data_IF_421657024834
#
_entry.id   IF_421657024834
#
_cell.length_a   1.000
_cell.length_b   1.000
_cell.length_c   1.000
_cell.angle_alpha   90.00
_cell.angle_beta   90.00
_cell.angle_gamma   90.00
#
_symmetry.space_group_name_H-M   'P 1'
#
loop_
_entity.id
_entity.type
_entity.pdbx_description
1 polymer ?
#
# COMPACT_ATOMS: atom_id res chain seq x y z
N UNK A 1 -9.49 -15.23 10.17
CA UNK A 1 -9.06 -15.44 11.96
C UNK A 1 -8.26 -16.88 12.32
N UNK A 2 -6.94 -16.45 12.43
CA UNK A 2 -6.19 -17.48 12.35
C UNK A 2 -5.27 -18.42 11.60
N UNK A 3 -5.82 -17.70 10.12
CA UNK A 3 -5.42 -17.73 9.09
C UNK A 3 -3.76 -18.71 8.67
N UNK A 4 -3.44 -20.00 8.34
CA UNK A 4 -2.50 -20.59 8.31
C UNK A 4 -2.16 -21.01 7.17
N UNK A 5 -0.71 -21.10 6.04
CA UNK A 5 -0.73 -21.62 5.31
C UNK A 5 0.73 -22.36 5.18
N UNK A 6 0.61 -23.62 5.01
CA UNK A 6 2.19 -24.42 4.97
C UNK A 6 2.42 -25.08 3.67
N UNK A 7 2.83 -24.93 2.50
CA UNK A 7 3.18 -25.70 1.39
C UNK A 7 4.06 -27.25 1.50
N UNK A 8 3.81 -27.89 1.19
CA UNK A 8 4.06 -29.43 0.96
C UNK A 8 5.52 -29.36 1.09
N UNK A 9 5.84 -28.54 0.04
CA UNK A 9 7.23 -28.56 -0.26
C UNK A 9 8.35 -27.59 0.46
N UNK A 10 7.56 -26.87 1.85
CA UNK A 10 8.36 -26.50 2.63
C UNK A 10 8.34 -26.64 4.82
N UNK A 11 9.19 -26.29 5.37
CA UNK A 11 9.32 -26.22 6.28
C UNK A 11 8.66 -25.28 7.70
N UNK A 12 9.16 -24.43 6.39
CA UNK A 12 7.83 -23.27 7.17
C UNK A 12 6.76 -22.89 6.74
N UNK A 13 6.28 -21.74 7.51
CA UNK A 13 4.65 -21.69 7.37
C UNK A 13 4.51 -20.25 6.33
N UNK A 14 3.62 -19.93 5.22
CA UNK A 14 4.16 -19.03 4.07
C UNK A 14 2.73 -17.89 5.03
N UNK A 15 1.74 -18.49 5.48
CA UNK A 15 0.92 -17.70 6.63
C UNK A 15 1.17 -18.38 8.02
N UNK A 16 1.28 -18.24 9.15
CA UNK A 16 1.72 -18.23 10.47
C UNK A 16 0.78 -17.81 11.24
N UNK A 17 -0.52 -18.33 11.16
CA UNK A 17 -1.85 -18.54 12.33
C UNK A 17 -2.24 -16.86 12.17
N UNK A 18 -2.10 -15.84 11.16
CA UNK A 18 -2.78 -14.58 10.84
C UNK A 18 -4.27 -14.55 11.47
N UNK A 19 -4.28 -13.19 12.06
CA UNK A 19 -5.72 -12.51 12.25
C UNK A 19 -5.54 -11.34 11.44
N UNK A 20 -6.40 -10.70 11.05
CA UNK A 20 -6.55 -9.73 10.40
C UNK A 20 -8.24 -9.25 10.11
N UNK A 21 -8.33 -7.77 10.35
CA UNK A 21 -9.85 -7.47 10.24
C UNK A 21 -10.16 -6.37 9.32
N UNK A 22 -10.50 -6.12 8.10
CA UNK A 22 -10.46 -5.30 7.24
C UNK A 22 -11.72 -4.48 7.26
N UNK A 23 -11.92 -3.02 7.45
CA UNK A 23 -12.89 -2.77 7.30
C UNK A 23 -13.71 -2.15 6.30
N UNK A 24 -14.89 -2.21 6.15
CA UNK A 24 -15.96 -1.70 4.73
C UNK A 24 -15.37 -0.49 4.42
N UNK A 25 -15.23 -0.21 2.85
CA UNK A 25 -15.03 1.32 2.23
C UNK A 25 -13.60 1.77 2.85
N UNK A 26 -12.82 1.02 3.20
CA UNK A 26 -11.57 1.37 3.72
C UNK A 26 -11.19 0.95 2.04
N UNK A 27 -9.32 1.68 2.64
CA UNK A 27 -8.03 1.33 1.71
C UNK A 27 -7.18 0.78 2.50
N UNK A 28 -7.11 -0.68 2.93
CA UNK A 28 -5.94 -1.05 3.59
C UNK A 28 -4.71 -1.62 2.93
N UNK A 29 -3.38 -1.17 2.92
CA UNK A 29 -2.55 -1.62 3.22
C UNK A 29 -1.84 -3.01 3.61
N UNK A 30 -1.64 -4.07 2.58
CA UNK A 30 -0.62 -5.02 3.19
C UNK A 30 0.72 -5.17 3.06
N UNK A 31 1.55 -4.33 3.85
CA UNK A 31 2.74 -4.00 3.57
C UNK A 31 3.73 -5.72 3.91
N UNK A 32 4.90 -4.96 3.58
CA UNK A 32 5.94 -6.89 3.48
C UNK A 32 6.91 -6.97 2.33
N UNK A 33 8.32 -7.44 3.02
CA UNK A 33 9.41 -7.81 2.03
C UNK A 33 8.53 -8.74 1.15
N UNK A 34 9.46 -8.86 -0.37
CA UNK A 34 9.31 -10.09 -0.98
C UNK A 34 9.42 -11.76 -0.29
N UNK A 35 8.20 -12.36 -0.02
CA UNK A 35 8.39 -13.62 0.78
C UNK A 35 7.63 -13.77 1.96
N UNK A 36 7.20 -12.75 2.03
CA UNK A 36 6.13 -11.87 3.51
C UNK A 36 5.36 -12.81 3.47
N UNK A 37 4.48 -13.17 2.51
CA UNK A 37 3.10 -14.20 2.39
C UNK A 37 1.82 -13.48 1.64
N UNK A 38 2.63 -11.85 1.42
CA UNK A 38 1.04 -11.06 0.85
C UNK A 38 0.58 -11.78 -0.36
N UNK A 39 1.60 -12.21 -1.54
CA UNK A 39 0.48 -12.72 -2.66
C UNK A 39 -0.02 -14.30 -2.31
N UNK A 40 0.65 -15.17 -1.22
CA UNK A 40 0.04 -16.14 -0.55
C UNK A 40 -1.42 -15.66 -0.01
N UNK A 41 -1.43 -14.43 0.97
CA UNK A 41 -2.61 -14.29 1.70
C UNK A 41 -3.79 -13.88 0.01
N UNK A 42 -3.33 -13.03 -0.88
CA UNK A 42 -4.49 -13.31 -1.49
C UNK A 42 -4.54 -14.03 -2.58
N UNK A 43 -3.98 -14.91 -3.12
CA UNK A 43 -4.30 -16.19 -3.45
C UNK A 43 -5.23 -17.43 -3.03
N UNK A 44 -5.01 -17.45 -1.66
CA UNK A 44 -6.18 -17.65 -0.32
C UNK A 44 -7.75 -16.94 -1.09
N UNK A 45 -7.25 -15.73 -0.63
CA UNK A 45 -8.72 -15.14 -0.99
C UNK A 45 -9.52 -15.29 -2.21
N UNK A 46 -8.49 -15.27 -3.03
CA UNK A 46 -9.08 -15.49 -4.67
C UNK A 46 -9.49 -17.30 -4.89
N UNK A 47 -8.93 -17.68 -3.64
CA UNK A 47 -9.59 -19.41 -4.15
C UNK A 47 -8.60 -20.30 -4.83
N UNK A 48 -7.55 -19.67 -5.20
CA UNK A 48 -6.18 -20.36 -6.47
C UNK A 48 -5.14 -20.65 -5.24
N UNK A 49 -5.43 -20.77 -4.06
CA UNK A 49 -4.46 -21.73 -2.89
C UNK A 49 -5.58 -21.86 -1.90
N UNK A 50 -5.75 -23.39 -1.48
CA UNK A 50 -6.60 -23.57 -0.18
C UNK A 50 -5.62 -23.55 0.83
N UNK A 51 -5.96 -23.00 1.42
CA UNK A 51 -5.40 -22.60 3.28
C UNK A 51 -4.63 -23.96 4.09
N UNK A 52 -4.60 -23.95 5.09
CA UNK A 52 -3.69 -24.94 5.55
C UNK A 52 -4.33 -25.04 6.88
N UNK A 53 -5.13 -23.92 7.72
CA UNK A 53 -6.14 -23.86 8.38
C UNK A 53 -6.41 -22.58 9.08
N UNK A 54 -7.13 -22.04 9.94
CA UNK A 54 -8.15 -20.96 10.32
C UNK A 54 -9.12 -20.45 8.98
N UNK A 55 -10.10 -19.46 9.30
CA UNK A 55 -11.16 -19.09 8.93
C UNK A 55 -11.16 -17.92 7.57
N UNK A 56 -11.47 -17.84 7.02
CA UNK A 56 -11.74 -16.16 6.20
C UNK A 56 -13.47 -16.16 5.69
N UNK A 57 -13.38 -15.33 5.98
CA UNK A 57 -14.83 -14.59 5.55
C UNK A 57 -14.27 -12.95 4.83
N UNK A 58 -15.12 -12.85 3.94
CA UNK A 58 -15.43 -12.11 2.94
C UNK A 58 -16.83 -11.42 2.92
N UNK A 59 -17.40 -10.39 3.37
CA UNK A 59 -18.65 -9.59 3.26
C UNK A 59 -19.49 -10.77 4.51
N UNK A 60 -19.43 -11.27 5.46
CA UNK A 60 -19.87 -11.86 5.90
C UNK A 60 -20.10 -13.17 5.58
N UNK A 61 -19.55 -13.73 4.47
CA UNK A 61 -19.53 -14.82 3.91
C UNK A 61 -18.09 -15.97 3.92
N UNK A 62 -18.67 -17.65 4.52
CA UNK A 62 -17.33 -18.40 5.27
C UNK A 62 -16.62 -18.76 3.28
N UNK A 63 -15.59 -18.26 3.51
CA UNK A 63 -14.78 -19.13 2.45
C UNK A 63 -14.78 -20.56 1.92
N UNK A 64 -15.39 -21.40 2.74
CA UNK A 64 -15.09 -22.51 2.86
C UNK A 64 -16.53 -23.76 2.80
N UNK A 65 -17.63 -22.52 3.02
CA UNK A 65 -18.90 -23.19 2.43
C UNK A 65 -19.33 -22.41 1.68
N UNK A 66 -19.19 -21.00 1.31
CA UNK A 66 -19.59 -20.71 0.00
C UNK A 66 -18.46 -19.85 -1.05
N UNK A 67 -17.37 -20.23 -1.46
CA UNK A 67 -16.30 -19.91 -2.05
C UNK A 67 -17.24 -19.71 -3.58
N UNK A 68 -17.77 -19.74 -4.05
CA UNK A 68 -17.99 -18.77 -5.15
C UNK A 68 -19.11 -17.60 -4.81
N UNK A 69 -19.69 -17.28 -3.69
CA UNK A 69 -19.91 -16.22 -3.21
C UNK A 69 -18.72 -15.19 -2.91
N UNK A 70 -18.23 -15.92 -2.20
CA UNK A 70 -16.36 -15.14 -2.04
C UNK A 70 -15.78 -14.41 -2.79
N UNK A 71 -15.45 -15.42 -4.01
CA UNK A 71 -15.36 -14.87 -5.53
C UNK A 71 -15.81 -13.86 -6.08
N UNK A 72 -17.37 -14.02 -5.90
CA UNK A 72 -18.05 -12.79 -6.79
C UNK A 72 -17.81 -11.79 -6.13
N UNK A 73 -17.70 -11.47 -4.64
CA UNK A 73 -17.45 -10.72 -4.08
C UNK A 73 -16.03 -9.89 -3.91
N UNK A 74 -15.35 -10.63 -4.88
CA UNK A 74 -13.88 -9.92 -4.93
C UNK A 74 -13.51 -9.57 -6.24
N UNK A 75 -13.03 -8.16 -6.59
CA UNK A 75 -12.47 -8.33 -7.78
C UNK A 75 -10.90 -8.16 -7.12
N UNK A 76 -10.16 -8.72 -8.26
CA UNK A 76 -8.90 -9.59 -7.81
C UNK A 76 -7.91 -9.32 -9.32
N UNK A 77 -7.07 -8.02 -9.14
CA UNK A 77 -5.64 -7.35 -10.19
C UNK A 77 -4.51 -7.73 -9.62
N UNK A 78 -4.06 -9.00 -10.19
CA UNK A 78 -2.35 -9.37 -10.02
C UNK A 78 -1.42 -8.51 -10.59
N UNK A 79 -0.36 -8.99 -10.09
CA UNK A 79 1.23 -7.97 -10.15
C UNK A 79 1.12 -7.95 -11.77
N UNK A 80 1.06 -8.81 -12.57
CA UNK A 80 1.23 -9.23 -13.86
C UNK A 80 0.13 -8.73 -14.68
N UNK A 81 0.83 -8.36 -15.99
CA UNK A 81 -0.67 -7.79 -16.69
C UNK A 81 -0.50 -8.84 -17.68
N UNK A 82 -1.54 -9.42 -17.52
CA UNK A 82 -2.50 -10.38 -18.18
C UNK A 82 -3.53 -10.42 -18.81
N UNK A 83 -3.34 -9.75 -20.48
CA UNK A 83 -4.03 -8.83 -21.28
C UNK A 83 -3.51 -10.00 -22.66
N UNK A 84 -5.17 -10.69 -23.04
CA UNK A 84 -4.74 -10.73 -24.59
C UNK A 84 -4.64 -9.77 -25.48
N UNK A 85 -3.43 -9.30 -26.16
CA UNK A 85 -3.35 -8.17 -27.21
C UNK A 85 -3.79 -7.72 -28.32
N UNK A 86 -4.94 -8.76 -28.79
CA UNK A 86 -5.53 -9.03 -30.24
C UNK A 86 -7.11 -8.53 -29.79
N UNK A 87 -7.37 -8.65 -28.32
CA UNK A 87 -9.18 -8.14 -28.35
C UNK A 87 -9.20 -6.07 -27.66
N UNK A 88 -10.04 -5.89 -27.76
CA UNK A 88 -10.45 -4.50 -27.39
C UNK A 88 -10.54 -4.36 -25.96
N UNK A 89 -10.31 -3.22 -25.51
CA UNK A 89 -10.67 -3.24 -24.05
C UNK A 89 -12.77 -3.70 -23.60
N UNK A 90 -12.95 -3.30 -24.84
CA UNK A 90 -14.25 -3.39 -24.35
C UNK A 90 -15.07 -5.21 -24.66
N UNK A 91 -14.04 -6.01 -25.53
CA UNK A 91 -14.09 -7.20 -25.54
C UNK A 91 -14.26 -7.75 -24.63
N UNK A 92 -12.75 -7.29 -24.04
CA UNK A 92 -12.23 -8.14 -23.32
C UNK A 92 -13.22 -7.69 -21.94
N UNK A 93 -13.86 -6.91 -21.41
CA UNK A 93 -15.06 -6.61 -20.39
C UNK A 93 -16.06 -7.30 -20.76
N UNK A 94 -16.30 -7.37 -22.17
CA UNK A 94 -17.96 -8.11 -22.35
C UNK A 94 -17.09 -10.13 -21.82
N UNK A 95 -16.35 -10.60 -22.41
CA UNK A 95 -16.29 -11.40 -22.20
C UNK A 95 -15.99 -11.86 -20.99
N UNK A 96 -15.56 -10.83 -19.50
CA UNK A 96 -15.37 -11.23 -18.45
C UNK A 96 -16.71 -11.09 -18.00
N UNK A 97 -17.73 -9.98 -18.06
CA UNK A 97 -18.76 -10.24 -17.54
C UNK A 97 -19.40 -11.30 -17.87
N UNK A 98 -19.42 -11.76 -18.97
CA UNK A 98 -20.05 -13.28 -19.70
C UNK A 98 -19.43 -14.21 -18.68
N UNK A 99 -18.05 -14.07 -18.31
CA UNK A 99 -17.46 -15.48 -17.06
C UNK A 99 -18.12 -15.19 -15.87
N UNK A 100 -18.95 -13.68 -15.52
CA UNK A 100 -19.02 -13.74 -14.04
C UNK A 100 -20.90 -13.97 -14.50
N UNK A 101 -21.60 -13.89 -14.96
CA UNK A 101 -22.84 -13.92 -15.35
C UNK A 101 -23.51 -12.80 -15.11
N UNK A 102 -23.36 -11.63 -15.66
CA UNK A 102 -23.44 -10.48 -15.58
C UNK A 102 -24.80 -10.07 -16.37
N UNK A 103 -25.90 -10.01 -15.92
CA UNK A 103 -27.00 -10.01 -16.27
C UNK A 103 -26.86 -8.63 -17.26
N UNK A 104 -27.43 -8.60 -18.39
CA UNK A 104 -27.27 -7.22 -19.92
C UNK A 104 -27.56 -5.94 -19.21
N UNK A 105 -28.26 -6.00 -18.31
CA UNK A 105 -29.19 -4.55 -17.32
C UNK A 105 -28.20 -4.12 -16.48
N UNK A 106 -27.21 -5.10 -16.45
CA UNK A 106 -26.22 -4.43 -15.03
C UNK A 106 -25.26 -4.45 -15.95
N UNK A 107 -24.56 -4.80 -16.84
CA UNK A 107 -23.37 -4.41 -17.86
C UNK A 107 -22.76 -2.74 -17.91
N UNK A 108 -21.74 -2.49 -17.38
CA UNK A 108 -21.16 -0.79 -17.21
C UNK A 108 -20.20 -0.22 -17.36
N UNK A 109 -19.51 -1.46 -18.49
CA UNK A 109 -18.50 -1.76 -19.40
C UNK A 109 -18.34 -0.18 -19.63
N UNK A 110 -19.20 0.81 -20.14
CA UNK A 110 -18.36 1.75 -21.08
C UNK A 110 -18.16 2.59 -19.63
N UNK A 111 -18.69 2.50 -18.55
CA UNK A 111 -18.72 3.68 -17.19
C UNK A 111 -17.84 3.19 -16.59
N UNK A 112 -17.36 2.47 -16.60
CA UNK A 112 -16.04 1.59 -16.01
C UNK A 112 -14.84 1.71 -16.61
N UNK A 113 -14.69 1.88 -17.88
CA UNK A 113 -13.75 2.39 -18.34
C UNK A 113 -13.40 3.99 -18.91
N UNK A 114 -14.64 4.73 -18.80
CA UNK A 114 -15.08 6.14 -18.75
C UNK A 114 -13.83 6.53 -17.37
N UNK A 115 -14.69 5.86 -16.02
CA UNK A 115 -14.11 6.20 -15.15
C UNK A 115 -12.46 6.00 -14.66
N UNK A 116 -11.83 5.01 -15.20
CA UNK A 116 -10.52 4.48 -15.54
C UNK A 116 -9.58 5.71 -16.70
N UNK A 117 -10.32 6.64 -17.30
CA UNK A 117 -9.85 7.37 -18.90
C UNK A 117 -9.24 6.35 -19.95
N UNK A 118 -10.23 5.74 -20.03
CA UNK A 118 -9.91 4.29 -21.36
C UNK A 118 -11.22 4.37 -22.10
N UNK A 119 -12.19 5.63 -22.04
CA UNK A 119 -13.49 5.36 -22.76
C UNK A 119 -12.60 5.38 -24.05
N UNK A 120 -12.03 6.64 -24.33
CA UNK A 120 -11.71 7.09 -25.93
C UNK A 120 -10.78 5.67 -26.47
N UNK A 121 -10.40 4.61 -25.94
CA UNK A 121 -9.55 3.64 -26.24
C UNK A 121 -10.54 2.58 -26.38
N UNK A 122 -12.10 1.96 -25.98
CA UNK A 122 -12.70 1.18 -26.06
C UNK A 122 -12.65 0.44 -26.45
N UNK A 123 -12.41 0.43 -28.13
CA UNK A 123 -12.55 -0.27 -29.10
C UNK A 123 -11.11 -0.44 -29.82
N UNK A 124 -9.53 -0.05 -29.55
CA UNK A 124 -8.91 0.35 -29.93
C UNK A 124 -7.85 -1.27 -29.27
N UNK A 125 -6.83 -1.68 -29.94
CA UNK A 125 -6.72 -3.23 -29.91
C UNK A 125 -5.54 -3.13 -28.60
N UNK A 126 -5.89 -3.98 -27.91
CA UNK A 126 -4.82 -3.85 -26.43
C UNK A 126 -3.42 -3.85 -26.82
N UNK A 127 -3.01 -4.14 -27.59
CA UNK A 127 -1.23 -4.13 -27.89
C UNK A 127 -1.12 -2.72 -28.54
N UNK A 128 -1.61 -1.57 -28.86
CA UNK A 128 -2.01 -0.25 -28.76
C UNK A 128 -1.34 0.48 -27.52
N UNK A 129 -2.28 -0.22 -26.19
CA UNK A 129 -2.66 0.60 -24.97
C UNK A 129 -1.05 0.44 -24.47
N UNK A 130 -1.09 1.65 -23.98
CA UNK A 130 0.81 1.69 -22.66
C UNK A 130 0.63 0.79 -21.99
N UNK A 131 1.81 0.63 -20.95
CA UNK A 131 1.82 -0.27 -19.94
C UNK A 131 0.65 0.06 -19.02
N UNK A 132 0.95 1.81 -18.83
CA UNK A 132 -0.18 1.85 -17.23
C UNK A 132 -1.95 1.99 -18.01
N UNK A 133 -1.98 2.24 -19.19
CA UNK A 133 -3.59 1.90 -19.96
C UNK A 133 -3.52 0.25 -19.81
N UNK A 134 -3.03 -0.62 -19.65
CA UNK A 134 -3.22 -1.95 -19.19
C UNK A 134 -3.35 -2.05 -18.15
N UNK A 135 -2.48 -1.58 -17.52
CA UNK A 135 -2.83 -1.57 -15.90
C UNK A 135 -3.83 -1.62 -15.63
N UNK A 136 -4.47 -0.06 -16.03
CA UNK A 136 -6.14 0.33 -15.30
C UNK A 136 -7.28 -0.41 -16.01
N UNK A 137 -6.80 -0.99 -17.67
CA UNK A 137 -7.72 -1.69 -18.00
C UNK A 137 -8.16 -3.25 -16.86
N UNK A 138 -6.92 -3.75 -16.67
CA UNK A 138 -7.05 -5.20 -15.72
C UNK A 138 -7.55 -4.52 -14.40
N UNK A 139 -7.77 -3.23 -13.56
CA UNK A 139 -8.21 -2.89 -12.92
C UNK A 139 -10.06 -2.59 -13.61
N UNK A 140 -10.22 -1.95 -14.67
CA UNK A 140 -11.50 -2.20 -14.98
C UNK A 140 -12.37 -3.81 -15.55
N UNK A 141 -11.60 -4.60 -15.53
CA UNK A 141 -11.35 -5.83 -15.96
C UNK A 141 -11.90 -6.67 -14.87
N UNK A 142 -11.27 -6.61 -13.54
CA UNK A 142 -11.96 -6.72 -12.01
C UNK A 142 -12.90 -6.04 -11.31
N UNK A 143 -13.31 -4.63 -11.63
CA UNK A 143 -14.82 -4.05 -11.57
C UNK A 143 -16.16 -4.50 -12.93
N UNK A 144 -15.94 -5.42 -13.26
CA UNK A 144 -16.57 -5.83 -14.17
C UNK A 144 -18.18 -6.19 -13.81
N UNK A 145 -18.07 -6.95 -12.73
CA UNK A 145 -18.97 -7.78 -11.69
C UNK A 145 -19.74 -7.07 -10.67
N UNK A 146 -19.35 -5.55 -10.33
CA UNK A 146 -19.20 -5.07 -9.43
C UNK A 146 -18.98 -5.39 -8.04
N UNK A 147 -17.96 -5.97 -7.84
CA UNK A 147 -17.38 -6.15 -6.13
C UNK A 147 -17.51 -5.54 -5.37
N UNK A 148 -17.76 -5.82 -4.13
CA UNK A 148 -17.41 -4.68 -3.47
C UNK A 148 -16.30 -4.57 -2.70
N UNK A 149 -15.69 -5.75 -2.69
CA UNK A 149 -13.80 -5.63 -2.85
C UNK A 149 -13.19 -5.63 -3.81
N UNK A 150 -12.24 -4.67 -3.36
CA UNK A 150 -11.13 -5.03 -4.92
C UNK A 150 -9.46 -5.08 -4.59
N UNK A 151 -9.04 -5.99 -4.79
CA UNK A 151 -7.66 -6.77 -4.47
C UNK A 151 -6.69 -6.05 -5.56
N UNK A 152 -5.65 -5.40 -4.90
CA UNK A 152 -4.79 -4.93 -6.36
C UNK A 152 -3.18 -5.35 -5.61
N UNK A 153 -2.72 -6.13 -6.18
CA UNK A 153 -0.96 -7.13 -6.09
C UNK A 153 -0.04 -6.31 -6.74
N UNK A 154 0.51 -5.27 -6.01
CA UNK A 154 1.41 -4.42 -6.03
C UNK A 154 0.88 -3.61 -7.58
N UNK A 155 0.07 -2.81 -7.53
CA UNK A 155 -0.42 -2.55 -8.69
C UNK A 155 0.23 -1.43 -9.51
N UNK A 156 1.47 -0.78 -9.07
CA UNK A 156 2.46 0.63 -9.43
C UNK A 156 3.48 -0.37 -9.80
N UNK A 157 4.24 -1.32 -9.72
CA UNK A 157 5.30 -2.11 -9.71
C UNK A 157 5.97 -2.10 -11.61
N UNK A 158 6.98 -1.11 -11.51
CA UNK A 158 7.07 -0.70 -13.14
C UNK A 158 6.57 0.04 -13.67
N UNK A 159 5.82 0.79 -12.86
CA UNK A 159 4.82 1.73 -13.75
C UNK A 159 5.83 3.05 -13.40
N UNK A 160 5.56 4.19 -14.28
CA UNK A 160 6.64 5.52 -14.43
C UNK A 160 5.51 6.08 -12.69
N UNK A 161 5.99 7.56 -12.77
CA UNK A 161 5.63 8.36 -11.54
C UNK A 161 3.97 8.80 -12.11
N UNK A 162 4.23 9.11 -13.20
CA UNK A 162 2.89 9.72 -13.96
C UNK A 162 1.84 8.88 -14.25
N UNK A 163 2.09 7.88 -14.42
CA UNK A 163 1.08 7.05 -14.63
C UNK A 163 0.37 6.63 -13.43
N UNK A 164 1.24 6.08 -11.84
CA UNK A 164 1.34 5.60 -10.74
C UNK A 164 0.24 6.62 -10.48
N UNK A 165 0.37 8.12 -10.48
CA UNK A 165 -0.38 9.04 -10.12
C UNK A 165 -1.88 8.79 -10.97
N UNK A 166 -1.97 8.56 -11.78
CA UNK A 166 -3.07 8.43 -12.56
C UNK A 166 -3.88 7.04 -12.09
N UNK A 167 -3.50 6.56 -11.61
CA UNK A 167 -3.98 4.96 -11.20
C UNK A 167 -4.16 4.91 -9.78
N UNK A 168 -3.44 6.05 -9.11
CA UNK A 168 -4.14 6.32 -7.41
C UNK A 168 -5.24 7.21 -7.79
N UNK A 169 -5.19 8.03 -8.59
CA UNK A 169 -6.56 8.80 -8.20
C UNK A 169 -8.05 7.67 -8.62
N UNK A 170 -7.76 6.97 -9.95
CA UNK A 170 -8.59 5.87 -10.15
C UNK A 170 -8.89 5.11 -9.15
N UNK A 171 -8.61 4.62 -8.06
CA UNK A 171 -8.06 3.74 -6.68
C UNK A 171 -8.84 4.49 -5.80
N UNK A 172 -9.10 6.06 -5.84
CA UNK A 172 -9.07 6.84 -4.92
C UNK A 172 -10.97 7.34 -5.08
N UNK A 173 -11.58 7.05 -6.57
CA UNK A 173 -12.86 7.50 -6.52
C UNK A 173 -13.46 6.40 -6.53
N UNK A 174 -13.00 4.86 -7.02
CA UNK A 174 -13.63 3.78 -7.00
C UNK A 174 -13.88 3.24 -5.59
N UNK A 175 -12.82 3.71 -4.28
CA UNK A 175 -12.96 3.99 -2.73
C UNK A 175 -14.58 4.81 -2.62
N UNK A 176 -14.16 5.45 -3.09
CA UNK A 176 -15.46 6.95 -2.90
C UNK A 176 -16.60 6.75 -3.07
N UNK A 177 -16.85 5.69 -4.24
CA UNK A 177 -18.03 4.86 -4.88
C UNK A 177 -18.30 4.01 -3.64
N UNK A 178 -17.95 3.11 -2.69
CA UNK A 178 -17.85 2.32 -1.88
C UNK A 178 -17.21 0.93 -1.70
N UNK A 179 -16.36 0.91 -2.92
CA UNK A 179 -15.34 -0.26 -2.93
C UNK A 179 -14.16 -0.08 -1.81
N UNK A 180 -14.08 -1.52 -0.60
CA UNK A 180 -13.28 -1.85 -0.23
C UNK A 180 -11.79 -2.12 -1.06
N UNK A 181 -10.96 -1.29 -0.65
CA UNK A 181 -9.46 -1.65 -1.60
C UNK A 181 -8.46 -2.28 -0.51
N UNK A 182 -8.11 -3.78 -1.21
CA UNK A 182 -6.32 -3.75 -0.22
C UNK A 182 -5.84 -4.21 -0.97
N UNK A 183 -4.51 -3.24 -0.83
CA UNK A 183 -3.20 -2.90 -1.51
C UNK A 183 -1.96 -3.96 -1.32
N UNK A 184 -1.69 -4.41 -1.96
CA UNK A 184 -0.47 -5.06 -1.47
C UNK A 184 0.81 -4.02 -2.32
N UNK A 185 1.83 -3.76 -1.46
CA UNK A 185 2.57 -2.67 -2.05
C UNK A 185 3.77 -2.94 -1.20
N UNK A 186 5.21 -3.16 -1.76
CA UNK A 186 6.50 -2.79 -1.09
C UNK A 186 6.98 -1.07 -0.72
N UNK A 187 6.12 -0.69 -1.92
CA UNK A 187 6.85 1.13 -1.53
C UNK A 187 5.84 1.46 -0.98
N UNK A 188 6.46 2.01 0.41
CA UNK A 188 5.60 2.33 1.60
C UNK A 188 5.48 4.05 1.67
N UNK A 189 5.78 4.45 0.37
CA UNK A 189 5.20 6.08 -0.06
C UNK A 189 3.36 5.66 -0.29
N UNK A 190 3.00 4.97 -1.22
CA UNK A 190 2.05 4.30 -1.66
C UNK A 190 1.08 3.93 -0.39
N UNK A 191 1.28 3.19 0.48
CA UNK A 191 0.71 2.78 1.56
C UNK A 191 0.30 4.23 2.33
N UNK A 192 1.48 5.13 2.43
CA UNK A 192 1.25 6.47 3.06
C UNK A 192 0.24 7.77 2.17
N UNK A 193 0.17 7.73 0.96
CA UNK A 193 -0.84 8.23 -0.04
C UNK A 193 -2.38 7.46 0.07
N UNK A 194 -2.30 6.64 0.39
CA UNK A 194 -3.42 5.98 -0.33
C UNK A 194 -4.34 5.26 1.11
N UNK A 195 -3.80 4.51 2.08
CA UNK A 195 -4.14 3.99 3.03
C UNK A 195 -4.50 4.48 4.11
N UNK A 196 -6.03 3.82 4.98
CA UNK A 196 -6.47 4.19 5.56
C UNK A 196 -5.89 3.46 6.95
N UNK A 197 -5.91 2.35 7.27
CA UNK A 197 -5.23 1.19 7.99
C UNK A 197 -4.11 0.51 7.40
N UNK A 198 -3.03 -0.32 7.44
CA UNK A 198 -1.85 -0.84 7.39
C UNK A 198 -1.39 -2.15 8.09
N UNK A 199 -1.55 -3.26 7.44
CA UNK A 199 -0.78 -4.14 8.17
C UNK A 199 0.82 -4.40 8.04
N UNK A 200 1.71 -4.54 8.71
CA UNK A 200 2.92 -5.48 7.87
C UNK A 200 2.72 -6.65 8.15
N UNK A 201 3.35 -7.63 7.30
CA UNK A 201 3.40 -8.90 7.18
C UNK A 201 5.07 -9.25 7.06
N UNK A 202 5.56 -10.23 8.16
CA UNK A 202 6.96 -10.41 8.17
C UNK A 202 6.85 -12.02 8.40
N UNK A 203 7.60 -13.14 7.54
CA UNK A 203 7.85 -14.11 7.46
C UNK A 203 6.65 -14.97 7.93
N UNK A 204 5.38 -14.60 7.46
CA UNK A 204 4.15 -14.83 7.75
C UNK A 204 3.21 -14.74 9.16
N UNK A 205 3.70 -13.61 9.46
CA UNK A 205 3.03 -13.07 10.43
C UNK A 205 3.21 -11.48 10.18
N UNK A 206 1.59 -11.31 11.24
CA UNK A 206 1.70 -9.70 11.41
C UNK A 206 2.38 -9.07 12.43
N UNK A 207 3.40 -8.45 11.64
CA UNK A 207 4.10 -7.76 12.83
C UNK A 207 4.08 -6.52 13.53
N UNK A 208 2.71 -5.77 13.02
CA UNK A 208 1.69 -4.59 12.94
C UNK A 208 0.35 -4.47 12.24
N UNK A 209 -0.43 -4.02 12.81
CA UNK A 209 -1.44 -3.64 12.12
C UNK A 209 -2.66 -2.87 12.73
N UNK A 210 -2.48 -1.33 12.20
CA UNK A 210 -3.36 -0.22 12.78
C UNK A 210 -3.38 1.04 11.76
N UNK A 211 -4.23 1.83 12.43
CA UNK A 211 -4.28 3.20 11.15
C UNK A 211 -2.91 3.65 11.16
N UNK A 212 -2.79 4.28 9.65
CA UNK A 212 -1.79 5.16 9.28
C UNK A 212 -1.41 6.21 10.09
N UNK A 213 -2.38 6.71 10.67
CA UNK A 213 -1.72 7.68 11.93
C UNK A 213 -1.79 7.02 12.94
N UNK A 214 -1.42 6.27 13.26
CA UNK A 214 -1.47 5.32 14.78
C UNK A 214 0.25 4.81 14.44
N UNK A 215 0.39 4.53 13.23
CA UNK A 215 1.54 3.47 13.10
C UNK A 215 3.05 4.47 12.92
N UNK A 216 2.53 5.84 12.41
CA UNK A 216 3.25 7.28 12.29
C UNK A 216 3.48 7.60 13.85
N UNK A 217 3.00 7.62 14.59
CA UNK A 217 3.36 7.78 15.93
C UNK A 217 3.87 6.71 16.68
N UNK A 218 4.44 5.90 15.86
CA UNK A 218 5.26 4.66 17.19
C UNK A 218 6.59 5.15 16.68
N UNK A 219 7.16 5.90 15.99
CA UNK A 219 8.49 6.79 15.47
C UNK A 219 7.90 8.11 16.16
N UNK A 220 8.15 8.53 17.13
CA UNK A 220 7.99 9.61 17.93
C UNK A 220 9.49 11.11 17.79
N UNK A 221 10.71 10.30 17.01
CA UNK A 221 11.62 10.74 16.72
C UNK A 221 11.09 11.69 15.74
N UNK A 222 12.28 12.84 15.57
CA UNK A 222 11.83 13.96 14.77
C UNK A 222 13.58 13.71 14.46
N UNK A 223 14.02 13.93 13.17
CA UNK A 223 15.49 14.48 12.56
C UNK A 223 15.67 16.10 11.96
N UNK A 224 16.59 16.09 12.60
CA UNK A 224 16.48 17.79 12.17
C UNK A 224 18.19 17.97 11.68
N UNK A 225 18.01 18.41 10.65
CA UNK A 225 19.52 19.26 10.15
C UNK A 225 20.00 20.08 10.09
N UNK A 226 20.63 20.76 10.74
CA UNK A 226 21.22 22.42 11.07
C UNK A 226 22.02 22.94 10.10
N UNK A 227 21.92 23.38 9.29
CA UNK A 227 23.28 24.36 9.10
C UNK A 227 24.07 25.69 9.36
N UNK A 228 25.38 25.90 9.77
CA UNK A 228 25.85 26.74 10.17
C UNK A 228 26.37 27.89 9.48
N UNK A 229 26.22 28.99 9.81
CA UNK A 229 26.52 29.62 8.54
C UNK A 229 28.28 29.86 8.55
N UNK A 230 29.18 29.97 9.84
CA UNK A 230 30.07 29.96 10.35
C UNK A 230 30.65 28.39 10.89
N UNK A 231 32.06 28.27 10.96
CA UNK A 231 32.56 27.00 11.93
C UNK A 231 32.28 26.90 13.39
N UNK A 232 31.41 25.62 13.34
CA UNK A 232 30.91 25.09 14.79
C UNK A 232 32.16 24.17 15.19
N UNK A 233 32.77 24.42 16.35
CA UNK A 233 33.56 23.56 16.76
C UNK A 233 33.02 22.16 17.46
N UNK A 234 31.88 23.05 18.75
CA UNK A 234 31.31 22.56 19.83
C UNK A 234 29.89 22.81 19.78
N UNK A 235 29.14 21.91 20.32
CA UNK A 235 27.79 22.05 19.83
C UNK A 235 27.12 22.61 21.90
N UNK A 236 26.16 23.28 21.86
CA UNK A 236 25.87 23.44 23.25
C UNK A 236 25.33 21.70 24.15
N UNK A 237 25.63 21.75 25.40
CA UNK A 237 25.55 20.83 25.92
C UNK A 237 24.17 20.28 25.65
N UNK A 238 23.23 20.95 26.17
CA UNK A 238 21.75 20.15 25.52
C UNK A 238 21.50 19.91 24.20
N UNK A 239 22.20 20.33 23.26
CA UNK A 239 22.52 20.00 22.13
C UNK A 239 22.79 18.62 21.38
N UNK A 240 23.87 18.65 21.95
CA UNK A 240 25.05 17.58 21.89
C UNK A 240 24.78 15.74 22.03
N UNK A 241 23.54 15.91 23.35
CA UNK A 241 23.09 14.78 23.62
C UNK A 241 21.74 14.31 22.44
N UNK A 242 21.21 14.92 21.54
CA UNK A 242 20.69 15.04 20.54
C UNK A 242 21.40 14.46 19.04
N UNK A 243 22.72 15.05 19.15
CA UNK A 243 23.32 14.81 17.70
C UNK A 243 24.08 13.62 17.43
N UNK A 244 23.82 13.13 16.26
CA UNK A 244 23.88 11.79 15.65
C UNK A 244 24.86 11.77 13.95
N UNK A 245 25.02 13.39 14.30
CA UNK A 245 26.26 13.38 12.72
C UNK A 245 26.57 14.69 13.08
N UNK A 246 27.51 15.22 13.40
CA UNK A 246 28.30 16.50 13.39
C UNK A 246 29.46 16.74 12.26
N UNK A 247 29.80 17.81 11.81
CA UNK A 247 30.59 18.36 10.77
C UNK A 247 31.21 19.62 11.20
N UNK A 248 31.75 20.01 10.77
CA UNK A 248 32.44 22.04 11.13
C UNK A 248 31.32 22.41 10.20
N UNK A 249 30.37 22.35 9.64
CA UNK A 249 29.15 23.58 9.03
C UNK A 249 28.02 22.80 9.10
N UNK A 250 27.80 21.35 9.85
CA UNK A 250 26.62 21.34 9.99
C UNK A 250 26.39 20.30 10.87
N UNK A 251 25.00 19.59 11.59
CA UNK A 251 24.81 18.79 12.64
C UNK A 251 23.53 18.37 11.83
N UNK A 252 23.35 17.00 12.63
CA UNK A 252 22.29 16.42 12.36
C UNK A 252 22.02 16.06 13.93
N UNK A 253 20.39 16.55 14.40
CA UNK A 253 19.64 15.97 15.59
C UNK A 253 18.72 15.10 15.64
N UNK A 254 18.68 13.94 16.31
CA UNK A 254 17.38 13.23 16.36
C UNK A 254 17.23 13.36 17.62
N UNK A 255 15.79 13.47 18.04
CA UNK A 255 14.80 13.44 19.32
C UNK A 255 13.03 13.20 19.07
N UNK A 256 13.07 12.74 20.53
CA UNK A 256 11.70 12.54 20.32
C UNK A 256 11.03 13.94 20.74
N UNK A 257 9.95 14.02 19.79
CA UNK A 257 8.73 15.02 19.40
C UNK A 257 7.58 15.70 20.58
N UNK A 258 8.04 14.73 21.47
CA UNK A 258 7.06 14.65 22.75
C UNK A 258 8.02 14.83 24.04
N UNK A 259 9.26 15.61 23.80
CA UNK A 259 9.98 15.60 25.20
C UNK A 259 10.77 16.49 24.55
N UNK A 260 11.15 17.36 23.90
CA UNK A 260 11.42 18.36 23.00
C UNK A 260 11.25 18.82 21.80
N UNK A 261 10.69 20.04 22.14
CA UNK A 261 10.41 20.96 20.36
C UNK A 261 11.59 21.57 19.45
N UNK A 262 11.10 21.43 17.68
CA UNK A 262 12.41 21.84 17.09
C UNK A 262 12.32 23.65 17.68
N UNK A 263 11.17 24.39 17.92
CA UNK A 263 11.63 25.80 18.77
C UNK A 263 12.25 25.67 19.61
N UNK A 264 12.28 25.07 20.80
CA UNK A 264 13.77 24.84 21.75
C UNK A 264 14.93 24.68 21.35
N UNK A 265 15.22 23.34 20.54
CA UNK A 265 16.42 23.59 19.86
C UNK A 265 16.56 24.85 19.14
N UNK A 266 15.83 25.33 18.49
CA UNK A 266 16.44 26.22 18.02
C UNK A 266 16.73 27.96 18.72
N UNK A 267 16.03 28.06 19.94
CA UNK A 267 16.35 28.55 20.67
C UNK A 267 17.93 28.37 21.61
N UNK A 268 18.35 27.32 21.59
CA UNK A 268 19.56 26.97 22.31
C UNK A 268 20.64 27.66 21.42
N UNK A 269 20.68 27.04 19.90
CA UNK A 269 21.40 27.17 19.14
C UNK A 269 21.76 29.14 19.32
N UNK A 270 20.27 29.76 19.14
CA UNK A 270 20.61 31.41 19.29
C UNK A 270 20.84 31.85 20.66
N UNK A 271 20.44 31.29 21.71
CA UNK A 271 21.33 31.45 23.08
C UNK A 271 22.75 31.38 22.96
N UNK A 272 23.34 30.32 22.37
CA UNK A 272 24.13 30.25 22.74
C UNK A 272 25.18 30.49 21.31
N UNK A 273 24.80 31.97 20.59
CA UNK A 273 25.06 32.55 19.36
C UNK A 273 26.06 31.71 18.32
N UNK A 274 25.29 30.92 18.42
CA UNK A 274 25.48 29.74 17.12
C UNK A 274 24.31 30.80 15.84
N UNK A 275 24.77 31.25 14.94
CA UNK A 275 24.23 31.85 13.80
C UNK A 275 24.04 30.32 12.92
N UNK A 276 22.54 29.85 12.41
CA UNK A 276 22.10 29.24 11.66
C UNK A 276 21.81 29.85 10.16
N UNK A 277 22.32 29.02 9.23
CA UNK A 277 21.93 29.11 7.63
C UNK A 277 20.71 28.57 7.33
N UNK A 278 20.71 27.34 7.63
CA UNK A 278 19.15 26.62 6.87
C UNK A 278 19.13 25.27 7.55
N UNK A 279 17.86 25.36 8.16
CA UNK A 279 17.45 24.08 8.73
C UNK A 279 16.02 23.41 8.58
N UNK A 280 16.59 22.44 8.26
CA UNK A 280 15.49 20.90 7.31
C UNK A 280 14.82 20.08 8.33
N UNK A 281 13.89 19.92 8.37
CA UNK A 281 13.42 19.09 9.28
C UNK A 281 12.92 17.92 8.61
N UNK A 282 13.38 17.17 8.71
CA UNK A 282 12.46 15.50 8.48
C UNK A 282 11.82 15.07 9.40
N UNK A 283 10.57 14.36 9.41
CA UNK A 283 9.89 13.68 9.66
C UNK A 283 9.82 12.01 9.49
N UNK A 284 9.42 11.36 10.98
CA UNK A 284 9.80 9.53 10.45
C UNK A 284 8.54 9.44 9.58
N UNK A 285 9.12 8.60 8.26
CA UNK A 285 8.16 8.37 7.52
C UNK A 285 7.68 6.55 7.84
N UNK A 286 6.48 6.22 7.25
CA UNK A 286 6.52 4.75 7.22
C UNK A 286 7.60 4.05 6.70
N UNK A 287 8.96 4.41 6.09
CA UNK A 287 9.89 3.73 5.87
C UNK A 287 10.85 3.14 7.16
N UNK A 288 10.82 4.28 7.99
CA UNK A 288 11.67 4.22 9.06
C UNK A 288 11.16 3.57 9.86
N UNK A 289 10.27 3.24 9.81
CA UNK A 289 8.91 2.66 11.04
C UNK A 289 9.22 1.22 10.28
N UNK A 290 8.73 0.92 9.11
CA UNK A 290 9.04 -0.61 8.33
C UNK A 290 10.93 -1.19 8.72
N UNK A 291 11.62 -0.62 8.85
CA UNK A 291 13.26 -0.81 9.04
C UNK A 291 13.32 -1.18 10.74
N UNK A 292 12.73 -0.59 11.01
CA UNK A 292 12.28 -0.77 12.86
C UNK A 292 11.68 -1.96 13.44
N UNK A 293 10.54 -1.96 12.72
CA UNK A 293 9.53 -3.20 12.96
C UNK A 293 10.48 -4.80 11.92
N UNK A 294 11.05 -4.63 11.36
CA UNK A 294 11.61 -5.88 10.74
C UNK A 294 12.94 -6.03 11.68
N UNK A 295 13.28 -5.13 11.83
CA UNK A 295 14.77 -5.78 12.75
C UNK A 295 14.36 -6.37 14.25
N UNK A 296 13.19 -6.17 14.90
CA UNK A 296 12.81 -6.35 15.95
C UNK A 296 11.80 -8.12 15.39
#
# INVERSE_FOLDING_TARGET
>A
KKLAKKYLTSSKYALNHIDLSINEGSIFGLLGPNGAGKSTFINILAGLVNKTSGEVFVCGVNLDTDPKTVRGNLGVVPQEIMIDPFFTPMEIMNIQAGMYAVEKKNIRNQEILNTLGLGEKADAYARSLSGGMKRRLMVAKAMVHNPPVLILDEPTAGVDVELRAKLWKSIKELNKKGTTIILTTHYLKEAELLCDEIAVINKGKVIANDTKTNLLKILEEKEVKVEFSNKVKNLPKKIKDFCILKDDQSATLKFNKNEINTAELIKEFINSKIDLKDITTKESDLEDIFIKLLKN
#
